data_IF_914827205826
#
_entry.id   IF_914827205826
#
_cell.length_a   1.000
_cell.length_b   1.000
_cell.length_c   1.000
_cell.angle_alpha   90.00
_cell.angle_beta   90.00
_cell.angle_gamma   90.00
#
_symmetry.space_group_name_H-M   'P 1'
#
loop_
_entity.id
_entity.type
_entity.pdbx_description
1 polymer ?
#
# COMPACT_ATOMS: atom_id res chain seq x y z
N UNK A 1 -7.91 22.72 -19.56
CA UNK A 1 -7.83 21.81 -18.39
C UNK A 1 -7.88 20.70 -19.69
N UNK A 2 -6.78 19.79 -19.87
CA UNK A 2 -6.63 18.23 -20.16
C UNK A 2 -7.48 17.30 -19.71
N UNK A 3 -8.43 16.59 -20.23
CA UNK A 3 -8.72 15.52 -19.79
C UNK A 3 -7.60 14.59 -19.78
N UNK A 4 -8.01 14.28 -18.41
CA UNK A 4 -6.83 13.25 -17.76
C UNK A 4 -7.54 11.79 -18.24
N UNK A 5 -7.30 11.09 -19.28
CA UNK A 5 -7.59 9.48 -19.71
C UNK A 5 -7.12 8.97 -19.06
N UNK A 6 -7.70 8.48 -17.91
CA UNK A 6 -6.87 7.47 -17.28
C UNK A 6 -6.88 6.13 -18.55
N UNK A 7 -5.66 6.00 -18.90
CA UNK A 7 -5.54 4.60 -19.50
C UNK A 7 -5.02 2.83 -18.85
N UNK A 8 -6.17 2.38 -18.63
CA UNK A 8 -6.00 1.47 -17.71
C UNK A 8 -4.68 0.37 -17.42
N UNK A 9 -4.04 0.29 -18.84
CA UNK A 9 -3.23 -0.48 -19.00
C UNK A 9 -2.04 0.20 -18.45
N UNK A 10 -1.62 1.19 -18.65
CA UNK A 10 -0.63 2.51 -18.05
C UNK A 10 -0.63 1.93 -16.30
N UNK A 11 -2.00 1.90 -15.33
CA UNK A 11 -1.60 1.86 -14.06
C UNK A 11 -2.11 0.29 -13.84
N UNK A 12 -1.32 -0.96 -14.68
CA UNK A 12 -1.84 -2.07 -14.24
C UNK A 12 -0.10 -2.66 -14.36
N UNK A 13 0.46 -3.34 -13.16
CA UNK A 13 1.50 -4.29 -13.03
C UNK A 13 1.00 -6.05 -13.47
N UNK A 14 1.41 -6.60 -14.66
CA UNK A 14 0.76 -7.75 -14.74
C UNK A 14 1.90 -8.78 -14.40
N UNK A 15 1.64 -9.94 -13.78
CA UNK A 15 2.35 -11.50 -13.37
C UNK A 15 3.58 -10.69 -12.82
N UNK A 16 3.05 -9.95 -11.73
CA UNK A 16 3.62 -9.41 -10.62
C UNK A 16 4.54 -10.60 -10.26
N UNK A 17 3.79 -12.26 -9.69
CA UNK A 17 4.27 -13.03 -9.35
C UNK A 17 6.12 -14.05 -10.28
N UNK A 18 5.30 -13.40 -11.37
CA UNK A 18 6.61 -13.98 -12.46
C UNK A 18 7.81 -12.77 -12.49
N UNK A 19 7.58 -11.95 -12.61
CA UNK A 19 8.20 -10.49 -12.64
C UNK A 19 9.34 -9.72 -12.24
N UNK A 20 8.40 -9.70 -10.90
CA UNK A 20 8.53 -8.52 -9.73
C UNK A 20 9.32 -9.35 -8.43
N UNK A 21 9.13 -10.79 -8.24
CA UNK A 21 9.15 -11.20 -7.07
C UNK A 21 10.62 -11.66 -6.83
N UNK A 22 11.24 -11.54 -8.01
CA UNK A 22 12.91 -11.78 -7.61
C UNK A 22 13.54 -10.33 -7.64
N UNK A 23 12.83 -9.25 -7.69
CA UNK A 23 13.20 -8.05 -7.70
C UNK A 23 13.07 -7.53 -6.38
N UNK A 24 11.82 -8.41 -5.17
CA UNK A 24 12.06 -7.70 -3.91
C UNK A 24 13.25 -7.45 -2.93
N UNK A 25 13.74 -6.40 -2.30
CA UNK A 25 14.75 -6.50 -1.44
C UNK A 25 14.03 -6.28 0.06
N UNK A 26 14.91 -7.17 0.69
CA UNK A 26 14.66 -7.21 2.16
C UNK A 26 14.65 -5.49 2.61
N UNK A 27 14.18 -4.94 3.16
CA UNK A 27 14.02 -3.53 3.96
C UNK A 27 14.83 -3.31 4.74
N UNK A 28 15.68 -2.42 5.37
CA UNK A 28 16.42 -2.07 6.60
C UNK A 28 15.93 -2.85 7.45
N UNK A 29 15.92 -3.04 8.73
CA UNK A 29 15.44 -3.46 9.85
C UNK A 29 15.12 -2.08 10.70
N UNK A 30 13.60 -1.78 11.73
CA UNK A 30 13.32 -0.58 11.90
C UNK A 30 14.47 -0.17 13.06
N UNK A 31 14.53 0.35 13.15
CA UNK A 31 15.18 1.02 14.75
C UNK A 31 14.83 0.53 15.34
N UNK A 32 15.42 -0.28 16.54
CA UNK A 32 15.78 -0.55 17.76
C UNK A 32 14.24 0.36 18.58
N UNK A 33 14.24 1.33 18.62
CA UNK A 33 13.28 2.48 19.51
C UNK A 33 11.93 1.93 18.74
N UNK A 34 11.81 2.00 17.30
CA UNK A 34 10.23 1.54 16.73
C UNK A 34 9.51 -0.16 17.42
N UNK A 35 10.80 -0.95 17.48
CA UNK A 35 9.88 -2.00 17.98
C UNK A 35 10.14 -2.07 19.29
N UNK A 36 10.47 -1.16 20.27
CA UNK A 36 9.85 -1.22 21.94
C UNK A 36 8.56 -0.63 21.86
N UNK A 37 7.93 0.33 21.17
CA UNK A 37 6.90 0.96 21.14
C UNK A 37 5.64 -0.05 20.73
N UNK A 38 6.37 -0.83 19.44
CA UNK A 38 5.31 -1.70 19.48
C UNK A 38 5.27 -3.54 20.29
N UNK A 39 6.45 -3.34 21.41
CA UNK A 39 6.34 -4.68 22.21
C UNK A 39 5.54 -3.99 23.46
N UNK A 40 5.60 -2.52 23.67
CA UNK A 40 4.77 -2.04 24.89
C UNK A 40 3.18 -2.25 25.23
N UNK A 41 2.33 -2.83 23.75
CA UNK A 41 1.53 -3.14 23.77
C UNK A 41 1.03 -4.72 24.84
N UNK A 42 0.80 -4.11 25.84
CA UNK A 42 0.68 -5.91 26.52
C UNK A 42 -0.32 -6.69 26.08
N UNK A 43 -0.34 -7.13 24.88
CA UNK A 43 -0.90 -8.60 24.36
C UNK A 43 0.19 -9.21 23.87
N UNK A 44 0.33 -10.40 24.96
CA UNK A 44 0.90 -11.49 24.06
C UNK A 44 0.01 -12.55 23.23
N UNK A 45 0.47 -11.70 21.71
CA UNK A 45 0.45 -12.33 20.67
C UNK A 45 1.87 -12.38 19.93
N UNK A 46 2.84 -13.13 19.43
CA UNK A 46 3.66 -13.66 18.75
C UNK A 46 3.50 -12.89 17.47
N UNK A 47 3.42 -11.24 17.41
CA UNK A 47 3.41 -11.53 16.23
C UNK A 47 4.80 -10.71 15.61
N UNK A 48 5.40 -12.67 14.92
CA UNK A 48 6.59 -12.72 14.52
C UNK A 48 7.03 -11.52 13.72
N UNK A 49 7.97 -10.74 13.93
CA UNK A 49 8.93 -10.16 13.41
C UNK A 49 8.44 -9.40 11.97
N UNK A 50 7.55 -8.89 11.75
CA UNK A 50 7.13 -8.79 10.25
C UNK A 50 8.76 -8.18 9.34
N UNK A 51 8.66 -8.40 8.40
CA UNK A 51 9.84 -7.56 7.94
C UNK A 51 9.01 -7.10 6.13
N UNK A 52 9.85 -6.27 5.65
CA UNK A 52 9.10 -5.39 4.79
C UNK A 52 10.19 -5.93 3.66
N UNK A 53 9.55 -6.36 2.62
CA UNK A 53 10.28 -6.28 0.85
C UNK A 53 9.86 -5.56 -0.13
N UNK A 54 10.47 -4.87 -0.47
CA UNK A 54 10.34 -3.86 -1.74
C UNK A 54 11.06 -3.67 -2.90
N UNK A 55 10.29 -3.40 -3.91
CA UNK A 55 10.46 -3.42 -4.99
C UNK A 55 9.77 -1.82 -5.77
N UNK A 56 11.17 -0.99 -6.45
CA UNK A 56 10.83 0.29 -6.72
C UNK A 56 9.94 -0.24 -8.31
N UNK A 57 8.86 0.41 -8.84
CA UNK A 57 8.39 0.50 -10.31
C UNK A 57 7.84 1.77 -10.56
N UNK A 58 7.62 2.05 -11.74
CA UNK A 58 6.86 2.85 -12.27
C UNK A 58 5.83 2.08 -12.70
N UNK A 59 4.52 3.71 -12.68
CA UNK A 59 3.02 3.19 -12.33
C UNK A 59 2.39 4.20 -13.51
N UNK A 60 2.10 4.67 -14.08
CA UNK A 60 1.40 5.35 -14.89
C UNK A 60 2.79 6.39 -15.44
N UNK A 61 2.07 7.89 -14.81
CA UNK A 61 3.08 8.67 -14.48
C UNK A 61 3.72 8.94 -13.83
N UNK A 62 3.68 8.10 -12.42
CA UNK A 62 4.26 7.65 -10.85
C UNK A 62 5.76 7.30 -11.36
N UNK A 63 7.26 7.62 -11.11
CA UNK A 63 8.14 6.98 -11.22
C UNK A 63 8.59 6.52 -10.11
N UNK A 64 9.74 5.60 -10.19
CA UNK A 64 9.59 4.80 -8.61
C UNK A 64 8.86 4.62 -7.41
N UNK A 65 8.21 4.32 -7.89
CA UNK A 65 6.73 3.72 -6.66
C UNK A 65 7.29 2.54 -6.62
N UNK A 66 7.13 2.77 -4.39
CA UNK A 66 7.60 1.59 -4.04
C UNK A 66 6.58 0.70 -3.99
N UNK A 67 6.68 -0.54 -4.55
CA UNK A 67 5.80 -2.23 -3.91
C UNK A 67 6.48 -2.54 -2.67
N UNK A 68 5.41 -2.37 -1.27
CA UNK A 68 5.55 -3.42 -0.44
C UNK A 68 4.94 -4.47 -0.09
N UNK A 69 5.79 -5.26 0.19
CA UNK A 69 5.17 -6.90 0.59
C UNK A 69 5.45 -7.76 1.58
N UNK A 70 4.79 -7.46 2.97
CA UNK A 70 5.38 -8.16 4.14
C UNK A 70 5.82 -9.63 4.06
N UNK A 71 6.84 -9.91 4.71
CA UNK A 71 7.36 -11.15 5.18
C UNK A 71 7.77 -11.26 6.33
N UNK A 72 9.01 -12.09 5.97
CA UNK A 72 9.94 -12.29 7.24
C UNK A 72 11.24 -12.36 6.47
N UNK A 73 12.30 -12.38 7.74
CA UNK A 73 14.17 -11.83 7.26
C UNK A 73 14.43 -12.81 5.69
N UNK A 74 13.76 -13.87 5.41
CA UNK A 74 14.09 -14.82 4.54
C UNK A 74 13.16 -14.65 3.36
N UNK A 75 11.87 -14.22 3.28
CA UNK A 75 10.98 -13.87 1.76
C UNK A 75 9.79 -13.63 2.22
N UNK A 76 8.92 -12.99 1.18
CA UNK A 76 7.95 -12.40 1.34
C UNK A 76 6.93 -13.21 1.72
N UNK A 77 5.77 -13.21 2.56
CA UNK A 77 4.49 -13.91 2.26
C UNK A 77 3.92 -14.38 1.30
N UNK A 78 3.77 -15.62 1.36
CA UNK A 78 3.12 -16.08 0.01
C UNK A 78 1.86 -15.63 -0.45
N UNK A 79 0.80 -15.29 0.83
CA UNK A 79 -0.39 -14.57 0.93
C UNK A 79 -0.43 -13.38 0.34
N UNK A 80 0.58 -12.31 0.25
CA UNK A 80 0.43 -11.29 0.38
C UNK A 80 0.98 -10.95 -0.85
N UNK A 81 2.11 -12.08 -1.36
CA UNK A 81 2.38 -11.94 -3.10
C UNK A 81 1.56 -12.57 -4.09
N UNK A 82 0.62 -13.35 -3.46
CA UNK A 82 -0.40 -13.46 -4.22
C UNK A 82 -1.45 -12.46 -4.53
N UNK A 83 -1.70 -11.55 -3.06
CA UNK A 83 -2.63 -10.59 -3.02
C UNK A 83 -2.09 -9.48 -4.17
N UNK A 84 -0.79 -8.92 -3.88
CA UNK A 84 -0.27 -8.24 -4.63
C UNK A 84 -0.15 -8.40 -6.46
N UNK A 85 0.05 -9.51 -6.49
CA UNK A 85 -0.01 -10.26 -8.17
C UNK A 85 -2.12 -9.82 -8.73
N UNK A 86 -2.65 -10.44 -8.12
CA UNK A 86 -4.30 -10.36 -7.84
C UNK A 86 -4.34 -8.75 -8.06
N UNK A 87 -3.90 -7.85 -7.03
CA UNK A 87 -4.56 -6.71 -7.01
C UNK A 87 -3.86 -5.20 -7.89
N UNK A 88 -2.41 -5.67 -8.05
CA UNK A 88 -1.63 -4.88 -9.17
C UNK A 88 -2.37 -5.44 -10.88
N UNK A 89 -2.80 -6.39 -10.86
CA UNK A 89 -3.99 -6.22 -12.31
C UNK A 89 -4.91 -5.27 -12.65
N UNK A 90 -5.25 -5.10 -11.07
CA UNK A 90 -6.70 -4.18 -10.68
C UNK A 90 -6.79 -2.88 -10.61
N UNK A 91 -5.38 -2.61 -10.47
CA UNK A 91 -4.67 -1.24 -9.53
C UNK A 91 -5.44 0.07 -10.14
N UNK A 92 -5.64 0.30 -11.64
CA UNK A 92 -6.73 1.39 -12.18
C UNK A 92 -7.57 1.62 -10.91
N UNK A 93 -8.56 0.51 -10.86
CA UNK A 93 -9.63 0.72 -10.17
C UNK A 93 -9.79 1.49 -8.84
N UNK A 94 -8.57 0.70 -8.31
CA UNK A 94 -8.39 1.20 -6.79
C UNK A 94 -7.94 3.01 -6.84
N UNK A 95 -7.02 2.84 -7.88
CA UNK A 95 -6.25 4.15 -7.73
C UNK A 95 -7.26 4.89 -8.13
N UNK A 96 -8.39 5.13 -8.82
CA UNK A 96 -9.25 5.98 -9.13
C UNK A 96 -10.30 6.25 -8.01
N UNK A 97 -10.51 5.21 -7.31
CA UNK A 97 -11.63 4.88 -6.40
C UNK A 97 -10.63 6.03 -4.92
N UNK A 98 -9.73 5.75 -5.22
CA UNK A 98 -8.71 6.33 -4.67
C UNK A 98 -8.70 8.02 -4.56
N UNK A 99 -8.39 8.37 -5.53
CA UNK A 99 -8.30 9.94 -5.94
C UNK A 99 -9.59 10.49 -5.76
N UNK A 100 -10.76 10.14 -6.39
CA UNK A 100 -12.17 10.58 -6.05
C UNK A 100 -12.04 10.84 -4.73
N UNK A 101 -12.06 9.80 -3.89
CA UNK A 101 -11.90 10.35 -2.57
C UNK A 101 -11.47 11.13 -2.10
N UNK A 102 -10.02 11.22 -2.27
CA UNK A 102 -9.36 12.32 -1.72
C UNK A 102 -9.95 13.39 -2.18
N UNK A 103 -10.02 13.88 -3.58
CA UNK A 103 -10.58 15.15 -4.29
C UNK A 103 -11.78 15.28 -3.41
N UNK A 104 -12.88 14.39 -3.11
CA UNK A 104 -13.85 15.35 -2.84
C UNK A 104 -13.60 15.28 -0.80
N UNK A 105 -12.96 14.41 -0.36
CA UNK A 105 -12.67 14.90 1.17
C UNK A 105 -11.89 16.14 1.69
N UNK A 106 -10.70 16.62 0.91
CA UNK A 106 -9.67 17.08 0.95
C UNK A 106 -10.02 18.19 0.32
N UNK A 107 -10.44 19.05 -0.06
CA UNK A 107 -11.26 20.51 -1.29
C UNK A 107 -10.43 21.06 -1.63
N UNK A 108 -9.08 21.85 -0.72
CA UNK A 108 -7.86 22.12 -1.21
C UNK A 108 -7.35 21.91 -1.99
N UNK A 109 -7.18 20.50 -2.51
CA UNK A 109 -6.29 19.77 -3.37
C UNK A 109 -7.51 19.71 -4.23
N UNK A 110 -8.15 20.33 -5.22
CA UNK A 110 -9.03 19.88 -5.96
C UNK A 110 -7.97 19.80 -7.11
N UNK A 111 -7.17 20.88 -7.59
CA UNK A 111 -6.30 21.47 -8.59
C UNK A 111 -5.09 20.59 -8.84
N UNK A 112 -4.38 19.92 -7.43
CA UNK A 112 -3.25 19.54 -7.63
C UNK A 112 -2.61 18.30 -7.78
N UNK A 113 -1.82 17.93 -8.37
CA UNK A 113 -1.56 16.73 -8.48
C UNK A 113 -1.13 15.66 -7.67
N UNK A 114 -1.68 14.80 -6.81
CA UNK A 114 -1.24 13.70 -6.17
C UNK A 114 -0.55 12.79 -7.22
N UNK A 115 0.82 12.09 -5.91
CA UNK A 115 1.53 11.29 -6.44
C UNK A 115 1.86 9.89 -5.52
N UNK A 116 1.25 9.07 -6.35
CA UNK A 116 1.39 7.74 -5.53
C UNK A 116 2.72 7.62 -5.52
N UNK A 117 3.11 7.62 -3.94
CA UNK A 117 4.83 7.02 -3.65
C UNK A 117 4.52 5.21 -3.26
N UNK A 118 4.44 4.80 -2.79
CA UNK A 118 4.13 3.61 -2.08
C UNK A 118 2.72 2.31 -2.10
N UNK A 119 2.79 1.38 -2.76
CA UNK A 119 1.41 0.50 -2.51
C UNK A 119 1.76 -0.77 -1.72
N UNK A 120 1.65 -1.10 -0.85
CA UNK A 120 1.90 -1.72 0.76
C UNK A 120 1.23 -2.70 0.82
N UNK A 121 1.22 -4.37 0.77
CA UNK A 121 0.45 -5.43 1.05
C UNK A 121 1.07 -6.05 1.94
N UNK A 122 0.04 -6.21 3.02
CA UNK A 122 0.14 -7.02 4.43
C UNK A 122 -1.06 -6.85 5.50
N UNK A 123 -0.48 -6.85 6.56
CA UNK A 123 -1.27 -7.43 7.67
C UNK A 123 -1.62 -5.57 8.55
N UNK A 124 -2.31 -4.92 8.08
CA UNK A 124 -3.27 -3.72 8.31
C UNK A 124 -3.87 -3.58 9.70
N UNK A 125 -3.69 -2.28 10.51
CA UNK A 125 -4.26 -1.94 11.84
C UNK A 125 -5.61 -1.36 11.28
N UNK A 126 -7.16 -1.76 11.57
CA UNK A 126 -8.04 -0.37 11.77
C UNK A 126 -8.11 0.30 12.85
N UNK A 127 -9.61 0.86 12.87
CA UNK A 127 -10.06 2.02 13.58
C UNK A 127 -9.96 1.55 14.85
N UNK A 128 -10.25 0.02 15.00
CA UNK A 128 -10.75 -1.21 16.28
C UNK A 128 -9.38 -1.52 16.78
N UNK A 129 -8.52 -1.34 15.98
CA UNK A 129 -7.20 -2.39 16.65
C UNK A 129 -6.91 -3.41 16.02
N UNK A 130 -7.74 -3.80 15.25
CA UNK A 130 -8.05 -5.01 14.56
C UNK A 130 -6.71 -5.32 13.28
N UNK A 131 -6.28 -6.74 13.34
CA UNK A 131 -5.70 -6.68 12.29
C UNK A 131 -5.75 -7.41 11.38
N UNK A 132 -5.62 -6.65 10.08
CA UNK A 132 -6.59 -7.51 8.84
C UNK A 132 -5.83 -7.59 7.77
N UNK A 133 -5.45 -8.65 7.28
CA UNK A 133 -4.85 -8.38 5.46
C UNK A 133 -5.79 -7.50 4.70
N UNK A 134 -4.50 -6.54 3.92
CA UNK A 134 -4.99 -5.55 2.82
C UNK A 134 -3.84 -5.59 2.17
N UNK A 135 -4.07 -3.98 1.81
CA UNK A 135 -3.18 -3.38 0.87
C UNK A 135 -3.78 -1.71 1.39
N UNK A 136 -2.82 -0.92 1.39
CA UNK A 136 -2.46 0.65 1.14
C UNK A 136 -2.31 1.52 0.17
N UNK A 137 -2.31 2.37 -0.18
CA UNK A 137 -1.99 3.65 -1.36
C UNK A 137 -1.69 4.26 -0.66
N UNK A 138 -0.72 4.83 -0.90
CA UNK A 138 -0.17 6.29 -0.40
C UNK A 138 0.21 7.16 -1.11
N UNK A 139 -0.40 8.43 -0.99
CA UNK A 139 0.10 9.56 -1.58
C UNK A 139 0.52 10.42 -1.19
N UNK A 140 0.96 11.67 -1.44
CA UNK A 140 2.09 13.05 -1.46
C UNK A 140 1.40 13.67 -2.44
N UNK A 141 1.30 14.62 -1.85
CA UNK A 141 0.73 16.18 -2.70
C UNK A 141 1.59 17.26 -1.73
N UNK A 142 1.88 17.84 -3.21
CA UNK A 142 3.04 19.15 -3.41
C UNK A 142 4.15 18.17 -2.96
N UNK A 143 4.88 19.12 -2.15
CA UNK A 143 5.55 19.17 -1.22
C UNK A 143 5.67 18.15 0.28
N UNK A 144 6.30 17.72 0.66
CA UNK A 144 5.99 17.11 2.27
C UNK A 144 6.24 17.96 3.54
N UNK A 145 4.84 18.07 4.32
CA UNK A 145 4.95 16.66 4.66
C UNK A 145 3.00 16.63 4.30
N UNK A 146 2.45 16.66 3.45
CA UNK A 146 1.28 16.61 2.88
C UNK A 146 1.43 15.28 2.35
N UNK A 147 1.36 14.18 3.25
CA UNK A 147 1.00 12.75 2.89
C UNK A 147 -0.27 12.14 3.40
N UNK A 148 -0.71 10.82 2.29
CA UNK A 148 -2.13 11.06 2.67
C UNK A 148 -2.43 9.03 2.54
N UNK A 149 -3.13 8.47 2.99
CA UNK A 149 -2.96 6.77 2.94
C UNK A 149 -4.77 6.30 2.28
N UNK A 150 -4.45 5.42 1.60
CA UNK A 150 -6.27 4.65 1.13
C UNK A 150 -5.56 3.55 1.66
N UNK A 151 -6.58 3.09 2.41
CA UNK A 151 -6.53 1.24 2.89
C UNK A 151 -7.55 0.17 2.36
N UNK A 152 -7.58 -0.68 1.67
CA UNK A 152 -8.43 -1.53 1.67
C UNK A 152 -8.33 -2.51 2.33
N UNK A 153 -9.02 -3.42 3.08
CA UNK A 153 -8.92 -5.01 3.85
C UNK A 153 -10.13 -5.80 3.88
N UNK A 154 -9.44 -6.93 3.47
CA UNK A 154 -10.18 -8.12 3.71
C UNK A 154 -10.45 -8.92 4.68
N UNK A 155 -11.60 -9.47 4.93
CA UNK A 155 -12.21 -10.73 5.57
C UNK A 155 -11.10 -12.13 5.37
N UNK A 156 -11.27 -13.04 5.92
CA UNK A 156 -10.93 -14.26 6.20
C UNK A 156 -11.40 -14.82 4.71
N UNK A 157 -11.95 -14.45 4.49
CA UNK A 157 -12.90 -15.47 3.02
C UNK A 157 -12.14 -14.02 2.10
N UNK A 158 -11.33 -13.92 2.12
CA UNK A 158 -10.99 -12.40 0.77
C UNK A 158 -11.80 -11.35 -0.05
N UNK A 159 -13.51 -11.50 1.17
CA UNK A 159 -14.03 -9.93 0.98
C UNK A 159 -13.72 -8.53 1.45
N UNK A 160 -13.86 -8.00 0.67
CA UNK A 160 -13.80 -6.69 1.14
C UNK A 160 -14.51 -6.56 1.82
N UNK A 161 -13.68 -6.06 2.99
CA UNK A 161 -14.51 -5.61 4.26
C UNK A 161 -14.73 -4.00 4.94
N UNK A 162 -13.91 -3.29 4.36
CA UNK A 162 -13.73 -1.77 4.66
C UNK A 162 -12.51 -0.62 3.60
N UNK A 163 -12.86 0.37 3.12
CA UNK A 163 -11.61 1.31 2.78
C UNK A 163 -11.94 2.16 3.91
N UNK A 164 -10.41 2.84 4.54
CA UNK A 164 -9.98 3.98 5.11
C UNK A 164 -9.02 5.05 4.46
N UNK A 165 -9.45 6.41 4.33
CA UNK A 165 -8.74 7.15 3.69
C UNK A 165 -8.18 8.84 4.47
N UNK A 166 -7.07 9.09 4.73
CA UNK A 166 -6.77 9.55 5.80
C UNK A 166 -5.64 10.20 5.36
N UNK A 167 -4.98 11.50 6.09
CA UNK A 167 -3.28 11.22 6.61
C UNK A 167 -2.95 9.85 6.85
N UNK A 168 -1.57 10.40 6.22
CA UNK A 168 -0.32 9.37 6.64
C UNK A 168 0.36 9.67 8.12
#
# INVERSE_FOLDING_TARGET
MSHFEFCEQNYTISNFKQNWYQKLFLSKPLDENETEKWNSCEYEAEVPFTRQWFCSANIGEWEEVEIIVEGNSEKPYEEFVKMADCILKQLHIYLKRALEYLKQFIPIQKSGTYYLSTVTFGRLLNFDSNILAGFTLAFVYGDYPNAFQYKVKFNKNGWPIGFEGGPL
#
